data_IF_099751527382
#
_entry.id   IF_099751527382
#
_cell.length_a   1.000
_cell.length_b   1.000
_cell.length_c   1.000
_cell.angle_alpha   90.00
_cell.angle_beta   90.00
_cell.angle_gamma   90.00
#
_symmetry.space_group_name_H-M   'P 1'
#
loop_
_entity.id
_entity.type
_entity.pdbx_description
1 polymer ?
#
# COMPACT_ATOMS: atom_id res chain seq x y z
N UNK A 1 10.74 28.00 -6.07
CA UNK A 1 10.26 26.72 -6.42
C UNK A 1 10.08 25.62 -5.48
N UNK A 2 11.24 24.47 -5.97
CA UNK A 2 11.67 23.85 -4.76
C UNK A 2 12.63 24.08 -3.42
N UNK A 3 13.50 24.58 -3.65
CA UNK A 3 13.53 25.41 -2.21
C UNK A 3 12.31 25.99 -1.39
N UNK A 4 11.54 27.04 -1.52
CA UNK A 4 10.57 27.71 -1.33
C UNK A 4 9.96 26.74 -0.47
N UNK A 5 9.35 25.44 -1.32
CA UNK A 5 8.30 24.54 -0.82
C UNK A 5 8.82 23.56 0.22
N UNK A 6 10.16 23.46 0.06
CA UNK A 6 10.93 22.80 1.06
C UNK A 6 10.90 23.41 2.36
N UNK A 7 11.09 24.65 2.33
CA UNK A 7 11.14 26.20 3.79
C UNK A 7 9.63 26.18 4.27
N UNK A 8 8.87 25.94 3.32
CA UNK A 8 7.47 26.29 3.61
C UNK A 8 6.93 24.71 4.51
N UNK A 9 7.36 23.60 3.93
CA UNK A 9 7.03 22.45 4.37
C UNK A 9 7.28 22.58 5.49
N UNK A 10 9.17 22.90 6.33
CA UNK A 10 9.86 22.23 7.11
C UNK A 10 9.02 23.52 7.94
N UNK A 11 8.61 25.10 7.63
CA UNK A 11 7.79 25.87 8.46
C UNK A 11 6.50 25.36 9.34
N UNK A 12 5.61 24.46 8.42
CA UNK A 12 4.42 24.16 8.88
C UNK A 12 4.66 22.97 9.56
N UNK A 13 5.75 21.89 9.62
CA UNK A 13 5.95 20.44 10.14
C UNK A 13 6.69 20.29 10.97
N UNK A 14 7.97 21.72 10.80
CA UNK A 14 8.92 20.71 11.74
C UNK A 14 10.15 20.26 11.03
N UNK A 15 9.50 19.28 9.83
CA UNK A 15 10.44 18.49 9.16
C UNK A 15 11.13 18.91 8.24
N UNK A 16 12.11 18.36 7.76
CA UNK A 16 13.19 18.59 6.18
C UNK A 16 12.84 17.98 5.53
N UNK A 17 12.54 18.47 4.06
CA UNK A 17 12.37 17.39 3.01
C UNK A 17 13.61 17.82 2.17
N UNK A 18 13.98 17.12 1.14
CA UNK A 18 14.68 17.51 0.29
C UNK A 18 13.95 17.15 -1.42
N UNK A 19 13.50 17.53 -2.05
CA UNK A 19 12.89 18.18 -3.53
C UNK A 19 14.15 17.77 -4.50
N UNK A 20 14.46 16.73 -5.21
CA UNK A 20 14.99 16.73 -6.25
C UNK A 20 14.05 17.66 -7.44
N UNK A 21 14.99 18.70 -7.89
CA UNK A 21 14.13 19.43 -9.10
C UNK A 21 13.77 18.78 -10.11
N UNK A 22 14.76 18.17 -10.57
CA UNK A 22 14.56 16.69 -11.73
C UNK A 22 13.12 15.89 -11.70
N UNK A 23 12.90 15.21 -10.57
CA UNK A 23 12.03 14.39 -10.02
C UNK A 23 10.66 15.48 -9.78
N UNK A 24 10.41 16.64 -9.37
CA UNK A 24 9.48 17.54 -9.89
C UNK A 24 9.43 18.10 -11.24
N UNK A 25 9.91 18.46 -12.26
CA UNK A 25 9.84 18.58 -13.31
C UNK A 25 9.79 17.57 -14.41
N UNK A 26 10.29 16.29 -14.14
CA UNK A 26 9.34 15.04 -14.90
C UNK A 26 8.03 14.83 -14.10
N UNK A 27 7.61 15.22 -12.95
CA UNK A 27 6.58 15.14 -12.90
C UNK A 27 5.62 15.87 -13.54
N UNK A 28 5.96 17.55 -13.29
CA UNK A 28 5.08 18.59 -14.31
C UNK A 28 5.42 17.83 -15.58
N UNK A 29 6.15 17.20 -16.57
CA UNK A 29 5.97 16.91 -17.63
C UNK A 29 5.24 15.85 -18.01
N UNK A 30 4.66 15.00 -17.03
CA UNK A 30 3.50 13.98 -17.27
C UNK A 30 4.27 12.77 -16.70
N UNK A 31 5.33 12.80 -15.92
CA UNK A 31 6.10 11.35 -15.37
C UNK A 31 5.26 11.09 -14.28
N UNK A 32 5.27 9.91 -14.56
CA UNK A 32 4.56 8.59 -12.94
C UNK A 32 5.02 9.33 -11.64
N UNK A 33 3.54 9.08 -10.88
CA UNK A 33 4.34 9.29 -9.60
C UNK A 33 4.94 7.63 -8.91
N UNK A 34 6.41 7.85 -8.50
CA UNK A 34 6.52 6.00 -8.16
C UNK A 34 5.82 4.80 -7.37
N UNK A 35 4.51 6.04 -6.73
CA UNK A 35 3.51 5.70 -5.50
C UNK A 35 2.41 4.94 -6.88
N UNK A 36 2.05 5.37 -8.30
CA UNK A 36 0.91 5.14 -8.84
C UNK A 36 1.57 3.98 -9.50
N UNK A 37 2.89 3.83 -10.00
CA UNK A 37 3.75 2.96 -10.79
C UNK A 37 3.73 1.53 -9.66
N UNK A 38 3.93 1.87 -8.49
CA UNK A 38 3.56 0.42 -6.85
C UNK A 38 2.66 0.47 -7.37
N UNK A 39 1.67 1.39 -6.95
CA UNK A 39 0.18 0.96 -6.94
C UNK A 39 -0.34 0.05 -8.20
N UNK A 40 0.50 -0.44 -9.33
CA UNK A 40 0.10 -0.77 -10.23
C UNK A 40 0.62 -2.48 -10.53
N UNK A 41 1.76 -2.20 -9.46
CA UNK A 41 2.42 -3.76 -9.16
C UNK A 41 2.06 -4.26 -8.02
N UNK A 42 0.59 -3.76 -7.29
CA UNK A 42 -0.21 -4.85 -6.38
C UNK A 42 -0.76 -6.02 -6.46
N UNK A 43 -0.64 -6.88 -6.04
CA UNK A 43 -1.22 -7.94 -5.99
C UNK A 43 -2.93 -8.14 -5.99
N UNK A 44 -3.24 -6.87 -5.21
CA UNK A 44 -5.13 -6.73 -4.87
C UNK A 44 -4.79 -5.25 -5.82
N UNK A 45 -6.13 -5.15 -6.10
CA UNK A 45 -7.15 -4.31 -6.55
C UNK A 45 -7.30 -3.26 -5.68
N UNK A 46 -7.46 -1.77 -5.82
CA UNK A 46 -8.32 -1.53 -4.39
C UNK A 46 -9.83 -2.12 -3.78
N UNK A 47 -10.54 -2.78 -4.81
CA UNK A 47 -11.84 -3.25 -4.18
C UNK A 47 -11.13 -4.39 -3.62
N UNK A 48 -10.15 -5.26 -4.20
CA UNK A 48 -9.88 -6.63 -3.06
C UNK A 48 -9.16 -6.12 -2.02
N UNK A 49 -8.72 -5.05 -1.85
CA UNK A 49 -8.39 -4.28 -0.68
C UNK A 49 -9.14 -4.30 0.52
N UNK A 50 -10.16 -3.34 -0.06
CA UNK A 50 -10.90 -3.06 1.03
C UNK A 50 -11.72 -4.36 1.28
N UNK A 51 -12.17 -5.25 0.45
CA UNK A 51 -12.71 -7.04 1.03
C UNK A 51 -11.76 -7.19 2.29
N UNK A 52 -10.44 -7.08 2.22
CA UNK A 52 -9.25 -7.94 2.86
C UNK A 52 -9.38 -6.88 3.85
N UNK A 53 -9.80 -5.68 4.13
CA UNK A 53 -9.96 -4.87 5.22
C UNK A 53 -11.08 -5.03 6.11
N UNK A 54 -12.39 -5.49 5.34
CA UNK A 54 -13.67 -5.37 6.33
C UNK A 54 -13.07 -6.97 6.80
N UNK A 55 -12.72 -8.10 5.81
CA UNK A 55 -12.42 -9.17 6.46
C UNK A 55 -12.25 -9.35 8.07
N UNK A 56 -10.59 -8.31 7.90
CA UNK A 56 -10.29 -8.15 9.08
C UNK A 56 -10.73 -7.47 10.19
N UNK A 57 -11.52 -6.76 9.69
CA UNK A 57 -12.31 -5.92 10.90
C UNK A 57 -13.46 -6.69 11.84
N UNK A 58 -13.88 -7.39 10.74
CA UNK A 58 -14.98 -8.60 10.87
C UNK A 58 -14.31 -9.51 12.18
N UNK A 59 -13.32 -9.99 11.77
CA UNK A 59 -12.29 -10.72 12.12
C UNK A 59 -12.09 -9.94 13.69
N UNK A 60 -11.82 -9.40 13.76
CA UNK A 60 -10.95 -8.33 15.06
C UNK A 60 -12.67 -7.87 15.57
N UNK A 61 -14.04 -7.51 15.15
CA UNK A 61 -15.27 -7.58 16.10
C UNK A 61 -15.77 -8.96 16.76
N UNK A 62 -15.42 -9.88 16.40
CA UNK A 62 -15.52 -11.21 17.05
C UNK A 62 -14.38 -11.31 17.95
N UNK A 63 -13.61 -10.42 18.20
CA UNK A 63 -12.22 -10.66 19.31
C UNK A 63 -11.48 -11.46 18.75
N UNK A 64 -10.62 -11.97 17.45
CA UNK A 64 -9.85 -12.42 17.05
C UNK A 64 -8.70 -11.54 16.62
N UNK A 65 -7.81 -11.77 17.46
CA UNK A 65 -6.33 -10.84 17.02
C UNK A 65 -6.30 -11.22 15.39
N UNK A 66 -5.50 -10.29 15.02
CA UNK A 66 -4.90 -9.84 13.46
C UNK A 66 -4.21 -10.82 13.33
N UNK A 67 -4.29 -11.63 12.81
CA UNK A 67 -3.09 -13.10 12.30
C UNK A 67 -2.66 -12.77 10.96
N UNK A 68 -1.71 -12.53 10.63
CA UNK A 68 -0.95 -12.82 9.63
C UNK A 68 -0.99 -13.74 8.57
N UNK A 69 -1.19 -15.16 9.41
CA UNK A 69 -1.49 -16.50 8.35
C UNK A 69 -2.68 -15.77 7.87
N UNK A 70 -3.94 -15.57 8.57
CA UNK A 70 -5.18 -15.80 8.23
C UNK A 70 -5.48 -14.67 6.77
N UNK A 71 -4.39 -13.37 7.27
CA UNK A 71 -4.90 -12.61 6.08
C UNK A 71 -3.90 -12.66 4.82
N UNK A 72 -2.79 -13.48 4.65
CA UNK A 72 -1.86 -14.42 3.65
C UNK A 72 -3.20 -15.32 3.38
N UNK A 73 -3.77 -15.92 3.60
CA UNK A 73 -4.54 -16.96 3.15
C UNK A 73 -6.15 -16.85 2.33
N UNK A 74 -6.19 -15.66 3.29
CA UNK A 74 -7.39 -14.61 2.16
C UNK A 74 -7.31 -13.77 1.18
N UNK A 75 -5.71 -13.22 1.34
CA UNK A 75 -5.56 -12.44 0.10
C UNK A 75 -5.27 -13.25 -0.81
N UNK A 76 -4.64 -14.27 -0.49
CA UNK A 76 -3.93 -16.00 -2.10
C UNK A 76 -5.39 -15.92 -1.99
N UNK A 77 -6.41 -16.34 -1.45
CA UNK A 77 -7.78 -17.00 -1.95
C UNK A 77 -8.58 -15.85 -3.24
N UNK A 78 -8.09 -14.72 -2.84
CA UNK A 78 -8.82 -14.12 -3.63
C UNK A 78 -7.80 -13.21 -5.00
N UNK A 79 -6.67 -13.34 -4.50
CA UNK A 79 -5.81 -13.39 -6.01
C UNK A 79 -5.56 -14.48 -6.73
N UNK A 80 -6.08 -15.76 -6.37
CA UNK A 80 -6.22 -17.10 -6.88
C UNK A 80 -7.40 -17.12 -8.07
N UNK A 81 -8.66 -16.45 -7.18
CA UNK A 81 -10.01 -16.82 -7.52
C UNK A 81 -9.74 -15.53 -9.05
N UNK A 82 -9.15 -14.26 -8.79
CA UNK A 82 -9.01 -14.10 -10.20
C UNK A 82 -7.75 -14.29 -10.89
N UNK A 83 -6.65 -14.09 -10.78
CA UNK A 83 -5.18 -14.44 -11.30
C UNK A 83 -5.42 -16.00 -11.35
N UNK A 84 -5.77 -17.26 -11.17
CA UNK A 84 -5.70 -17.91 -11.41
C UNK A 84 -4.27 -18.95 -11.60
N UNK A 85 -3.68 -19.14 -12.77
CA UNK A 85 -2.20 -19.97 -12.77
C UNK A 85 -1.37 -18.32 -12.88
N UNK A 86 -1.53 -17.49 -12.96
CA UNK A 86 -0.54 -15.87 -13.11
C UNK A 86 -0.40 -15.55 -11.71
N UNK A 87 -0.85 -16.15 -10.92
CA UNK A 87 -0.52 -15.70 -9.21
C UNK A 87 0.57 -17.06 -8.51
N UNK A 88 1.27 -16.73 -7.80
CA UNK A 88 2.62 -17.91 -7.74
C UNK A 88 1.50 -18.73 -7.07
N UNK A 89 2.12 -20.18 -6.89
CA UNK A 89 1.63 -20.86 -6.26
C UNK A 89 2.40 -20.93 -4.42
N UNK A 90 2.55 -20.26 -4.16
CA UNK A 90 3.69 -19.99 -3.10
C UNK A 90 2.84 -19.16 -2.32
N UNK A 91 1.93 -18.78 -2.98
CA UNK A 91 1.16 -16.84 -2.50
C UNK A 91 1.99 -15.70 -2.10
N UNK A 92 1.37 -15.21 -1.39
CA UNK A 92 2.04 -13.75 -1.15
C UNK A 92 3.22 -13.67 -0.13
N UNK A 93 4.42 -13.12 -0.38
CA UNK A 93 5.11 -13.54 0.59
C UNK A 93 4.92 -13.13 2.34
N UNK A 94 5.81 -13.85 2.79
CA UNK A 94 5.38 -13.33 4.84
C UNK A 94 5.52 -11.43 4.91
N UNK A 95 6.38 -10.66 4.47
CA UNK A 95 6.82 -9.65 4.59
C UNK A 95 5.80 -8.91 3.59
N UNK A 96 4.88 -9.19 2.87
CA UNK A 96 3.63 -8.52 2.61
C UNK A 96 2.39 -8.20 3.17
N UNK A 97 2.35 -9.32 4.20
CA UNK A 97 1.05 -9.33 5.03
C UNK A 97 1.47 -8.10 6.18
N UNK A 98 2.76 -8.11 7.09
CA UNK A 98 3.86 -6.47 7.54
C UNK A 98 3.12 -5.26 6.37
N UNK A 99 3.67 -5.33 5.56
CA UNK A 99 3.31 -3.89 4.85
C UNK A 99 1.97 -3.38 4.51
N UNK A 100 1.10 -4.98 4.69
CA UNK A 100 -0.25 -4.02 4.33
C UNK A 100 -0.88 -4.05 5.59
N UNK A 101 -0.41 -4.42 6.58
CA UNK A 101 -1.21 -3.92 7.79
C UNK A 101 0.03 -2.28 8.32
N UNK A 102 1.03 -2.18 8.48
CA UNK A 102 1.24 -1.22 8.41
C UNK A 102 0.49 0.12 7.45
N UNK A 103 0.61 -0.28 5.93
CA UNK A 103 0.10 0.20 5.01
C UNK A 103 -1.12 1.31 5.26
N UNK A 104 -2.14 0.23 6.08
CA UNK A 104 -3.32 0.54 6.65
C UNK A 104 -3.81 0.49 7.90
N UNK A 105 -2.70 0.65 8.80
CA UNK A 105 -2.87 0.89 10.24
C UNK A 105 -3.40 1.56 10.84
N UNK A 106 -4.04 3.22 9.98
CA UNK A 106 -5.09 4.06 9.96
C UNK A 106 -6.16 3.34 10.43
N UNK A 107 -6.49 2.31 9.65
CA UNK A 107 -7.73 1.79 9.50
C UNK A 107 -8.35 0.07 10.59
N UNK A 108 -6.82 -0.65 10.62
CA UNK A 108 -7.07 -1.61 11.18
C UNK A 108 -6.44 -1.61 12.79
#
# INVERSE_FOLDING_TARGET
>A
VCQEVEAEYQRETGKHISLNHVTVMNLVKGGRLLADVNAEKSWLTPIETEEVIAYLLECASWGHPLDHRRLKEHADEICRARLGSEFPEEGVSKSWTYRFVARHSDRL
#
